data_IF_063256150006
#
_entry.id   IF_063256150006
#
_cell.length_a   1.000
_cell.length_b   1.000
_cell.length_c   1.000
_cell.angle_alpha   90.00
_cell.angle_beta   90.00
_cell.angle_gamma   90.00
#
_symmetry.space_group_name_H-M   'P 1'
#
loop_
_entity.id
_entity.type
_entity.pdbx_description
1 polymer ?
#
# COMPACT_ATOMS: atom_id res chain seq x y z
N UNK A 1 7.58 40.57 -0.55
CA UNK A 1 7.74 39.62 0.03
C UNK A 1 7.97 38.60 -0.02
N UNK A 2 8.15 37.68 -0.88
CA UNK A 2 6.99 35.97 -0.70
C UNK A 2 8.41 35.17 -0.14
N UNK A 3 8.54 34.17 0.97
CA UNK A 3 9.58 33.38 0.99
C UNK A 3 8.92 32.35 0.88
N UNK A 4 9.44 31.65 -0.57
CA UNK A 4 8.56 30.74 -0.85
C UNK A 4 9.82 29.41 -0.04
N UNK A 5 9.56 29.02 0.90
CA UNK A 5 10.08 28.01 1.50
C UNK A 5 9.29 26.72 1.10
N UNK A 6 9.91 25.82 0.02
CA UNK A 6 9.83 24.26 0.42
C UNK A 6 10.70 23.76 1.11
N UNK A 7 10.51 23.62 2.21
CA UNK A 7 10.87 22.56 3.13
C UNK A 7 10.10 21.11 2.58
N UNK A 8 11.29 20.26 2.19
CA UNK A 8 11.00 18.80 2.05
C UNK A 8 11.37 18.32 3.09
N UNK A 9 10.77 17.65 3.81
CA UNK A 9 11.04 17.08 5.18
C UNK A 9 10.61 15.65 4.97
N UNK A 10 12.10 14.96 4.07
CA UNK A 10 11.48 13.38 4.27
C UNK A 10 11.78 12.63 5.02
N UNK A 11 11.05 12.19 6.34
CA UNK A 11 10.99 11.65 7.49
C UNK A 11 10.92 10.12 7.23
N UNK A 12 12.02 9.51 6.50
CA UNK A 12 11.54 7.89 6.72
C UNK A 12 11.45 7.53 7.99
N UNK A 13 9.94 7.31 8.33
CA UNK A 13 9.51 6.69 9.75
C UNK A 13 8.88 5.64 9.15
N UNK A 14 9.43 4.15 9.37
CA UNK A 14 8.83 3.37 9.00
C UNK A 14 7.68 2.82 10.24
N UNK A 15 6.91 3.45 10.31
CA UNK A 15 5.21 3.53 10.61
C UNK A 15 4.25 4.05 10.36
N UNK A 16 3.71 3.07 10.00
CA UNK A 16 2.50 3.38 9.64
C UNK A 16 1.44 2.30 10.21
N UNK A 17 1.00 2.08 11.28
CA UNK A 17 -0.18 1.16 11.56
C UNK A 17 -1.87 2.05 11.57
N UNK A 18 -2.38 1.92 10.69
CA UNK A 18 -4.15 2.13 10.09
C UNK A 18 -4.54 1.65 9.15
N UNK A 19 -5.32 0.56 9.93
CA UNK A 19 -6.49 0.18 9.09
C UNK A 19 -7.01 0.26 7.77
N UNK A 20 -6.56 0.39 6.26
CA UNK A 20 -7.24 -0.22 5.27
C UNK A 20 -8.77 -1.03 5.58
N UNK A 21 -9.27 -0.87 6.13
CA UNK A 21 -10.84 -1.38 6.24
C UNK A 21 -11.25 -1.36 4.32
N UNK A 22 -11.32 -2.02 3.46
CA UNK A 22 -11.74 -2.05 2.12
C UNK A 22 -11.99 -3.28 1.59
N UNK A 23 -13.30 -4.24 2.15
CA UNK A 23 -13.58 -5.38 1.48
C UNK A 23 -13.87 -5.62 0.35
N UNK A 24 -12.71 -6.17 -0.39
CA UNK A 24 -12.43 -6.87 -1.60
C UNK A 24 -12.74 -8.40 -1.66
N UNK A 25 -14.69 -8.30 -1.67
CA UNK A 25 -15.72 -9.51 -1.47
C UNK A 25 -16.44 -8.97 -1.96
N UNK A 26 -16.61 -9.71 -3.35
CA UNK A 26 -17.78 -9.58 -4.28
C UNK A 26 -19.45 -9.09 -3.82
N UNK A 27 -19.14 -7.82 -4.56
CA UNK A 27 -20.55 -7.67 -5.36
C UNK A 27 -20.91 -7.70 -6.72
N UNK A 28 -21.52 -9.00 -6.86
CA UNK A 28 -21.96 -9.45 -7.98
C UNK A 28 -23.25 -8.61 -8.44
N UNK A 29 -23.01 -7.61 -9.40
CA UNK A 29 -24.57 -7.03 -10.22
C UNK A 29 -23.58 -6.77 -11.24
N UNK A 30 -23.57 -7.80 -12.26
CA UNK A 30 -24.38 -7.57 -13.62
C UNK A 30 -24.20 -5.82 -14.53
N UNK A 31 -23.62 -5.85 -15.16
CA UNK A 31 -23.49 -5.43 -16.62
C UNK A 31 -24.87 -5.11 -16.96
N UNK A 32 -25.79 -3.60 -16.68
CA UNK A 32 -27.06 -3.19 -17.25
C UNK A 32 -26.90 -2.00 -17.25
N UNK A 33 -26.89 -1.39 -18.64
CA UNK A 33 -27.51 -0.37 -19.20
C UNK A 33 -26.52 0.99 -18.69
N UNK A 34 -25.60 1.02 -19.27
CA UNK A 34 -25.35 2.50 -20.13
C UNK A 34 -26.58 3.15 -20.26
N UNK A 35 -26.17 4.36 -19.65
CA UNK A 35 -27.80 5.15 -20.14
C UNK A 35 -26.73 6.20 -20.76
N UNK A 36 -26.85 5.77 -22.03
CA UNK A 36 -26.62 7.28 -22.99
C UNK A 36 -27.73 7.94 -22.82
N UNK A 37 -27.70 9.00 -22.69
CA UNK A 37 -28.24 10.43 -23.14
C UNK A 37 -27.50 11.59 -23.03
N UNK A 38 -27.77 12.44 -23.35
CA UNK A 38 -26.67 13.66 -23.79
C UNK A 38 -25.33 14.03 -23.94
N UNK A 39 -24.47 14.92 -24.17
CA UNK A 39 -24.72 15.93 -25.56
C UNK A 39 -24.46 15.58 -26.54
N UNK A 40 -24.66 16.16 -28.09
CA UNK A 40 -24.53 16.14 -29.67
C UNK A 40 -23.75 17.32 -28.80
N UNK A 41 -22.66 17.71 -29.86
CA UNK A 41 -22.53 18.07 -31.07
C UNK A 41 -21.13 18.73 -30.94
N UNK A 42 -20.38 18.72 -32.03
CA UNK A 42 -20.19 19.43 -33.17
C UNK A 42 -18.83 19.35 -33.85
N UNK A 43 -19.59 18.51 -35.37
CA UNK A 43 -18.90 18.83 -36.69
C UNK A 43 -17.17 18.45 -36.46
N UNK A 44 -16.85 18.33 -38.61
CA UNK A 44 -17.49 17.82 -39.46
C UNK A 44 -15.94 16.87 -40.31
N UNK A 45 -16.52 15.53 -40.54
CA UNK A 45 -16.11 15.40 -41.93
C UNK A 45 -15.01 14.49 -42.50
N UNK A 46 -15.73 13.59 -43.80
CA UNK A 46 -14.60 13.22 -44.59
C UNK A 46 -13.87 11.84 -44.13
N UNK A 47 -14.65 10.50 -44.46
CA UNK A 47 -13.73 9.48 -44.56
C UNK A 47 -14.37 8.26 -44.76
N UNK A 48 -15.64 7.39 -45.37
CA UNK A 48 -16.28 6.98 -45.67
C UNK A 48 -16.34 5.70 -46.29
N UNK A 49 -14.85 4.66 -46.05
CA UNK A 49 -14.34 4.04 -46.90
C UNK A 49 -13.94 2.81 -46.44
N UNK A 50 -13.91 2.80 -44.78
CA UNK A 50 -13.20 1.77 -44.24
C UNK A 50 -14.18 0.83 -43.14
N UNK A 51 -15.08 0.50 -43.79
CA UNK A 51 -16.29 -0.18 -42.87
C UNK A 51 -16.44 -1.81 -43.31
N UNK A 52 -16.06 -1.86 -44.73
CA UNK A 52 -16.32 -3.46 -44.87
C UNK A 52 -15.83 -4.83 -44.68
N UNK A 53 -14.42 -4.44 -44.22
CA UNK A 53 -13.35 -5.46 -43.87
C UNK A 53 -13.40 -5.44 -42.21
N UNK A 54 -13.59 -5.48 -41.48
CA UNK A 54 -13.76 -5.59 -39.76
C UNK A 54 -14.77 -6.38 -39.30
N UNK A 55 -15.83 -7.28 -40.27
CA UNK A 55 -16.74 -7.93 -39.96
C UNK A 55 -16.26 -9.36 -40.14
N UNK A 56 -15.14 -9.56 -40.69
CA UNK A 56 -14.65 -11.20 -40.69
C UNK A 56 -13.44 -11.97 -39.84
N UNK A 57 -13.08 -11.17 -38.90
CA UNK A 57 -12.38 -11.35 -38.05
C UNK A 57 -12.99 -11.56 -36.32
N UNK A 58 -14.20 -11.22 -36.58
CA UNK A 58 -14.86 -11.26 -35.53
C UNK A 58 -16.00 -12.20 -35.04
N UNK A 59 -15.65 -13.81 -35.85
CA UNK A 59 -16.22 -14.83 -36.38
C UNK A 59 -15.38 -16.45 -35.36
N UNK A 60 -14.36 -16.51 -35.38
CA UNK A 60 -13.15 -16.93 -34.98
C UNK A 60 -13.00 -17.01 -33.61
N UNK A 61 -13.22 -16.37 -32.71
CA UNK A 61 -12.40 -15.67 -31.50
C UNK A 61 -14.13 -15.82 -31.18
N UNK A 62 -15.29 -16.27 -31.02
CA UNK A 62 -16.39 -16.65 -30.35
C UNK A 62 -16.58 -18.25 -30.80
N UNK A 63 -16.42 -18.32 -31.94
CA UNK A 63 -16.63 -20.00 -32.07
C UNK A 63 -15.19 -20.92 -31.05
N UNK A 64 -14.16 -20.20 -30.75
CA UNK A 64 -13.39 -20.62 -29.59
C UNK A 64 -13.57 -20.80 -28.46
N UNK A 65 -14.71 -19.74 -27.81
CA UNK A 65 -15.57 -19.71 -26.56
C UNK A 65 -16.54 -20.84 -26.31
N UNK A 66 -16.50 -21.98 -27.61
CA UNK A 66 -17.82 -22.71 -27.10
C UNK A 66 -17.42 -23.97 -27.45
N UNK A 67 -16.11 -24.14 -27.42
CA UNK A 67 -15.48 -25.51 -27.28
C UNK A 67 -14.93 -26.14 -26.22
N UNK A 68 -15.96 -27.57 -25.64
CA UNK A 68 -16.65 -27.76 -25.04
C UNK A 68 -15.43 -28.42 -24.15
N UNK A 69 -14.52 -27.38 -23.50
CA UNK A 69 -13.33 -28.06 -22.26
C UNK A 69 -13.78 -29.55 -21.52
N UNK A 70 -13.05 -30.13 -21.40
CA UNK A 70 -12.85 -31.30 -20.48
C UNK A 70 -13.12 -30.88 -19.34
N UNK A 71 -14.26 -31.50 -18.72
CA UNK A 71 -14.85 -30.59 -17.36
C UNK A 71 -14.16 -31.88 -16.33
N UNK A 72 -13.02 -31.75 -16.00
CA UNK A 72 -12.61 -33.12 -15.11
C UNK A 72 -12.91 -32.85 -13.66
N UNK A 73 -14.57 -33.50 -13.65
CA UNK A 73 -14.88 -33.53 -12.41
C UNK A 73 -13.79 -33.50 -11.31
N UNK A 74 -12.98 -32.87 -10.60
CA UNK A 74 -12.37 -33.16 -9.44
C UNK A 74 -12.78 -33.94 -8.43
N UNK A 75 -11.76 -34.85 -7.71
CA UNK A 75 -12.58 -35.85 -6.65
C UNK A 75 -12.85 -34.82 -5.70
N UNK A 76 -13.76 -35.11 -4.37
CA UNK A 76 -14.28 -34.46 -3.46
C UNK A 76 -13.12 -34.34 -2.66
N UNK A 77 -11.94 -34.88 -2.45
CA UNK A 77 -10.57 -34.84 -1.77
C UNK A 77 -10.06 -33.46 -2.57
N UNK A 78 -10.01 -33.53 -4.14
CA UNK A 78 -9.33 -32.77 -4.67
C UNK A 78 -10.02 -30.76 -4.32
N UNK A 79 -11.44 -31.02 -4.48
CA UNK A 79 -12.48 -29.74 -3.85
C UNK A 79 -12.01 -29.54 -2.78
N UNK A 80 -11.95 -30.26 -1.61
CA UNK A 80 -11.87 -29.66 -0.57
C UNK A 80 -10.65 -29.65 0.05
N UNK A 81 -9.54 -30.02 -0.93
CA UNK A 81 -8.11 -29.11 -0.76
C UNK A 81 -8.17 -27.56 -0.99
N UNK A 82 -8.72 -27.82 -2.69
CA UNK A 82 -9.23 -26.34 -2.69
C UNK A 82 -9.17 -25.51 -1.96
N UNK A 83 -10.76 -26.13 -1.71
CA UNK A 83 -11.79 -25.05 -0.71
C UNK A 83 -10.41 -24.94 0.86
N UNK A 84 -9.71 -25.70 1.23
CA UNK A 84 -9.22 -25.25 2.19
C UNK A 84 -8.20 -24.24 2.03
N UNK A 85 -7.33 -24.21 0.87
CA UNK A 85 -5.87 -24.00 0.03
C UNK A 85 -7.03 -22.15 -0.73
N UNK A 86 -7.98 -22.03 -1.08
CA UNK A 86 -8.38 -20.96 -1.65
C UNK A 86 -9.48 -20.01 -0.95
N UNK A 87 -10.22 -20.47 0.75
CA UNK A 87 -10.87 -19.79 0.97
C UNK A 87 -10.28 -18.92 1.65
N UNK A 88 -10.91 -17.24 1.10
CA UNK A 88 -10.23 -16.38 2.03
C UNK A 88 -10.85 -15.91 3.65
N UNK A 89 -11.41 -16.41 4.19
CA UNK A 89 -11.62 -16.37 5.19
C UNK A 89 -10.39 -16.71 6.13
N UNK A 90 -9.80 -17.71 5.78
CA UNK A 90 -8.94 -19.08 6.41
C UNK A 90 -7.35 -17.98 6.11
N UNK A 91 -7.54 -17.46 4.96
CA UNK A 91 -6.73 -16.38 4.67
C UNK A 91 -6.31 -15.67 5.53
N UNK A 92 -7.14 -14.80 5.51
CA UNK A 92 -7.53 -13.30 6.90
C UNK A 92 -7.38 -13.86 8.00
N UNK A 93 -7.69 -15.15 8.79
CA UNK A 93 -7.61 -15.03 10.14
C UNK A 93 -6.08 -16.08 9.96
N UNK A 94 -5.84 -16.37 9.60
CA UNK A 94 -4.01 -16.79 9.32
C UNK A 94 -2.71 -15.60 9.40
N UNK A 95 -3.77 -14.63 8.31
CA UNK A 95 -2.96 -13.26 8.32
C UNK A 95 -2.70 -12.12 10.21
N UNK A 96 -4.02 -12.44 10.26
CA UNK A 96 -4.34 -11.97 11.28
C UNK A 96 -3.54 -12.53 12.35
N UNK A 97 -3.49 -14.01 12.58
CA UNK A 97 -2.97 -14.32 13.36
C UNK A 97 -1.36 -13.58 13.72
N UNK A 98 -0.16 -14.10 12.54
CA UNK A 98 0.88 -12.97 11.99
C UNK A 98 0.59 -11.90 12.49
N UNK A 99 0.05 -11.17 12.11
CA UNK A 99 -0.12 -9.66 12.84
C UNK A 99 -0.04 -9.61 14.38
N UNK A 100 -0.21 -10.39 14.75
CA UNK A 100 -0.64 -10.53 16.58
C UNK A 100 0.85 -11.15 17.07
N UNK A 101 1.19 -12.36 15.71
CA UNK A 101 2.92 -12.60 16.55
C UNK A 101 3.60 -11.55 16.04
N UNK A 102 3.35 -11.00 15.58
CA UNK A 102 4.62 -9.73 15.42
C UNK A 102 4.12 -8.74 16.31
N UNK A 103 3.61 -8.95 17.12
CA UNK A 103 3.67 -7.71 18.51
C UNK A 103 4.91 -7.81 19.48
N UNK A 104 5.89 -9.16 19.51
CA UNK A 104 5.77 -9.68 20.59
C UNK A 104 7.86 -9.67 20.14
N UNK A 105 8.68 -9.47 18.89
CA UNK A 105 9.49 -8.85 18.45
C UNK A 105 9.37 -7.36 18.31
N UNK A 106 8.25 -6.98 18.09
CA UNK A 106 7.87 -5.27 18.13
C UNK A 106 8.36 -4.98 19.55
N UNK A 107 7.68 -5.45 20.61
CA UNK A 107 8.36 -4.95 22.07
C UNK A 107 9.42 -5.54 22.54
N UNK A 108 10.23 -6.67 21.65
CA UNK A 108 11.52 -6.59 21.82
C UNK A 108 12.30 -5.64 21.63
N UNK A 109 12.12 -4.97 19.87
CA UNK A 109 12.66 -3.74 19.95
C UNK A 109 13.21 -2.80 20.00
N UNK A 110 12.79 -2.44 21.51
CA UNK A 110 12.66 -1.63 22.59
C UNK A 110 13.84 -1.62 23.88
N UNK A 111 14.30 -3.22 23.58
CA UNK A 111 15.93 -3.13 24.27
C UNK A 111 17.35 -2.67 23.15
N UNK A 112 16.78 -2.95 21.63
CA UNK A 112 18.15 -2.63 20.59
C UNK A 112 18.27 -1.02 20.47
N UNK A 113 19.36 -1.02 20.37
CA UNK A 113 19.59 0.68 19.95
C UNK A 113 18.80 0.72 18.86
N UNK A 114 18.47 2.10 17.97
CA UNK A 114 18.21 2.72 17.04
C UNK A 114 19.36 3.54 16.47
N UNK A 115 19.03 3.73 15.30
CA UNK A 115 20.15 4.09 14.45
C UNK A 115 19.43 5.17 13.54
N UNK A 116 19.59 6.41 13.39
CA UNK A 116 18.49 7.09 13.14
C UNK A 116 19.89 8.30 11.81
N UNK A 117 19.74 8.10 10.42
CA UNK A 117 20.63 9.42 9.65
C UNK A 117 19.38 10.19 9.02
N UNK A 118 19.38 11.16 9.08
CA UNK A 118 18.95 12.33 8.82
C UNK A 118 20.44 13.24 8.01
N UNK A 119 19.48 13.99 6.88
CA UNK A 119 20.34 14.66 6.03
C UNK A 119 19.54 15.75 5.40
N UNK A 120 20.32 16.81 5.43
CA UNK A 120 19.61 17.96 5.40
C UNK A 120 20.54 19.09 4.07
N UNK A 121 19.79 19.40 3.08
CA UNK A 121 20.00 20.47 2.08
C UNK A 121 19.53 21.64 2.04
N UNK A 122 19.61 22.93 1.75
CA UNK A 122 18.77 24.06 1.45
C UNK A 122 20.46 25.08 0.56
N UNK A 123 19.33 26.07 0.15
CA UNK A 123 19.70 27.32 -0.26
C UNK A 123 19.54 28.55 0.90
N UNK A 124 19.78 29.20 0.96
CA UNK A 124 19.82 30.48 1.89
C UNK A 124 20.56 31.65 1.42
N UNK A 125 19.57 32.80 1.06
CA UNK A 125 20.14 33.62 0.50
C UNK A 125 19.91 35.00 1.32
N UNK A 126 20.49 35.60 1.71
CA UNK A 126 21.03 36.98 2.52
C UNK A 126 20.95 37.97 1.45
N UNK A 127 20.34 39.07 1.77
CA UNK A 127 20.28 40.28 0.85
C UNK A 127 20.66 41.20 2.33
N UNK A 128 22.16 42.06 2.62
CA UNK A 128 21.93 43.37 3.42
C UNK A 128 22.06 44.47 2.95
N UNK A 129 21.18 45.47 3.04
CA UNK A 129 20.77 46.45 2.32
C UNK A 129 21.89 47.49 3.63
N UNK A 130 23.10 47.00 3.61
CA UNK A 130 24.40 48.56 4.82
C UNK A 130 24.59 49.00 3.19
N UNK A 131 25.42 50.49 3.78
CA UNK A 131 26.07 51.52 2.79
C UNK A 131 27.24 50.80 1.82
N UNK A 132 27.60 49.12 1.75
CA UNK A 132 27.65 48.49 0.75
C UNK A 132 27.09 47.60 0.30
N UNK A 133 25.58 47.14 -0.07
CA UNK A 133 25.03 46.52 -0.30
C UNK A 133 25.53 45.02 -0.63
N UNK A 134 25.15 44.01 -0.27
CA UNK A 134 26.09 42.67 -0.38
C UNK A 134 25.10 41.62 -0.14
N UNK A 135 25.08 40.70 -1.79
CA UNK A 135 24.26 39.20 -1.43
C UNK A 135 24.63 38.05 -1.28
N UNK A 136 24.52 37.65 -0.42
CA UNK A 136 25.47 36.19 -0.04
C UNK A 136 24.20 35.13 -0.41
N UNK A 137 24.66 33.88 -1.06
CA UNK A 137 23.89 32.76 -0.94
C UNK A 137 24.49 32.02 -0.47
N UNK A 138 23.91 30.69 0.43
CA UNK A 138 24.88 29.78 1.68
C UNK A 138 24.07 28.51 0.99
N UNK A 139 24.97 27.37 0.51
CA UNK A 139 24.25 26.39 0.39
C UNK A 139 23.87 25.01 1.51
N UNK A 140 23.74 25.03 2.63
CA UNK A 140 24.32 24.65 3.93
C UNK A 140 23.72 22.83 3.52
N UNK A 141 24.52 22.41 3.58
CA UNK A 141 24.29 20.44 3.69
C UNK A 141 24.89 20.19 5.02
N UNK A 142 23.99 19.25 5.65
CA UNK A 142 24.54 18.55 6.91
C UNK A 142 23.75 17.58 6.96
N UNK A 143 24.74 16.47 7.60
CA UNK A 143 24.12 14.87 7.62
C UNK A 143 24.84 14.70 9.44
N UNK A 144 23.22 13.92 9.63
CA UNK A 144 24.19 13.89 11.22
C UNK A 144 23.43 12.14 11.30
N UNK A 145 23.83 11.40 12.52
CA UNK A 145 23.92 10.07 12.47
C UNK A 145 24.14 9.87 14.05
N UNK A 146 22.35 9.77 14.57
CA UNK A 146 22.47 9.57 16.23
C UNK A 146 21.93 8.24 16.03
N UNK A 147 22.63 7.53 17.07
CA UNK A 147 22.90 6.49 18.20
C UNK A 147 22.09 6.26 19.27
N UNK A 148 20.70 6.10 19.81
CA UNK A 148 20.01 6.20 20.53
C UNK A 148 19.75 4.27 21.10
N UNK A 149 20.47 4.51 22.47
CA UNK A 149 20.19 2.68 22.99
C UNK A 149 19.48 2.79 24.65
N UNK A 150 18.24 2.29 24.93
CA UNK A 150 17.98 2.69 26.29
C UNK A 150 18.73 1.47 26.94
N UNK A 151 19.46 1.88 28.14
CA UNK A 151 20.17 1.46 29.23
C UNK A 151 19.25 0.85 30.12
N UNK A 152 18.16 1.63 30.82
CA UNK A 152 17.47 1.31 31.97
C UNK A 152 15.89 2.00 31.23
N UNK A 153 14.85 1.47 31.38
CA UNK A 153 13.49 1.98 31.45
C UNK A 153 12.72 1.55 32.16
N UNK A 154 12.71 1.33 33.79
CA UNK A 154 11.88 1.20 34.65
C UNK A 154 10.88 -0.40 34.61
N UNK A 155 11.53 -1.34 34.05
CA UNK A 155 10.37 -2.26 33.49
C UNK A 155 9.22 -2.03 32.64
N UNK A 156 9.11 -1.27 32.45
CA UNK A 156 8.40 -0.70 31.22
C UNK A 156 8.66 -1.70 29.93
N UNK A 157 9.46 -1.81 29.17
CA UNK A 157 10.17 -2.66 28.08
C UNK A 157 9.32 -4.39 28.53
N UNK A 158 9.60 -4.50 29.43
CA UNK A 158 9.37 -6.16 30.32
C UNK A 158 8.24 -6.04 29.99
N UNK A 159 6.83 -5.30 30.87
CA UNK A 159 5.79 -4.95 30.72
C UNK A 159 4.71 -5.35 29.17
N UNK A 160 5.80 -4.47 28.37
CA UNK A 160 5.35 -4.37 27.27
C UNK A 160 5.35 -5.41 26.25
N UNK A 161 6.67 -6.49 26.67
CA UNK A 161 6.42 -7.73 26.00
C UNK A 161 5.40 -8.97 26.89
N UNK A 162 5.83 -8.69 28.07
CA UNK A 162 4.18 -9.81 28.66
C UNK A 162 2.92 -9.52 28.28
N UNK A 163 2.64 -7.98 27.99
CA UNK A 163 1.69 -8.23 27.25
C UNK A 163 1.27 -8.53 25.78
N UNK A 164 2.39 -8.30 25.11
CA UNK A 164 2.23 -8.59 23.86
C UNK A 164 2.18 -10.28 23.41
N UNK A 165 2.94 -11.20 25.00
CA UNK A 165 2.97 -12.56 24.48
C UNK A 165 1.64 -13.02 25.18
N UNK A 166 0.97 -11.99 26.19
CA UNK A 166 -0.62 -12.54 26.80
C UNK A 166 -1.69 -12.24 25.48
N UNK A 167 -1.24 -11.47 24.61
CA UNK A 167 -2.31 -10.90 23.70
C UNK A 167 -2.11 -12.03 22.65
N UNK A 168 -1.11 -12.94 22.11
CA UNK A 168 -0.49 -13.73 21.39
C UNK A 168 -1.45 -15.06 21.85
N UNK A 169 -1.70 -15.25 23.08
CA UNK A 169 -1.66 -16.71 24.04
C UNK A 169 -3.42 -16.05 23.97
N UNK A 170 -4.20 -15.41 24.02
CA UNK A 170 -5.32 -14.90 23.52
C UNK A 170 -6.34 -15.04 22.60
N UNK A 171 -4.87 -14.52 21.66
CA UNK A 171 -5.76 -15.00 20.13
C UNK A 171 -5.69 -16.40 19.45
N UNK A 172 -4.71 -17.20 20.30
CA UNK A 172 -4.41 -18.76 19.96
C UNK A 172 -5.81 -19.19 20.73
N UNK A 173 -6.18 -18.93 22.05
CA UNK A 173 -7.27 -19.33 22.45
C UNK A 173 -8.34 -19.28 22.05
N UNK A 174 -8.89 -18.22 20.97
CA UNK A 174 -9.47 -18.65 20.16
C UNK A 174 -10.10 -19.48 19.25
N UNK A 175 -8.80 -19.99 18.52
CA UNK A 175 -8.92 -21.06 17.43
C UNK A 175 -9.04 -22.30 18.05
N UNK A 176 -9.27 -22.92 19.22
CA UNK A 176 -9.65 -23.92 20.14
C UNK A 176 -10.87 -24.27 19.96
#
# INVERSE_FOLDING_TARGET
>A
MQMLSRSANLVAVADDPVVASTNAGASAASLTTNPTEDCADLSPGWGRYRGWLAGLAMAPLLAAALAPGAAFADTLDQALAKAYNNNPTLLAERARLRAIDEAVPQALSNWRPTVTLTGEAGVARTDSATATPHVRTTEPTTAEITVTQPLYRGGRTTAEIARAENEVRAARARLS
#
